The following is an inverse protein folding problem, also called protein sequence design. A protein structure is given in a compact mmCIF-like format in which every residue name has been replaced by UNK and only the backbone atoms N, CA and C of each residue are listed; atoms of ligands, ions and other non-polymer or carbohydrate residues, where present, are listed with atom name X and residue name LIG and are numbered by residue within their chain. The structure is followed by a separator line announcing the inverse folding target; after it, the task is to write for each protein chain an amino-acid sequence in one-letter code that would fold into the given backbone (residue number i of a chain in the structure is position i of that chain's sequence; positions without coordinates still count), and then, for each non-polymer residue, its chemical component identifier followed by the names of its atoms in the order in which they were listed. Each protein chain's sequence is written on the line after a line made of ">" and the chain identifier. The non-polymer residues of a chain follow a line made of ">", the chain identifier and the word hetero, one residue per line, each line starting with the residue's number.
data_IF_932118319949
#
_entry.id   IF_932118319949
#
_cell.length_a   1.000
_cell.length_b   1.000
_cell.length_c   1.000
_cell.angle_alpha   90.00
_cell.angle_beta   90.00
_cell.angle_gamma   90.00
#
_symmetry.space_group_name_H-M   'P 1'
#
loop_
_entity.id
_entity.type
_entity.pdbx_description
1 polymer ?
#
# COMPACT_ATOMS: atom_id res chain seq x y z
N UNK A 1 -10.40 4.18 -12.03
CA UNK A 1 -11.22 4.24 -10.53
C UNK A 1 -9.75 3.95 -10.20
N UNK A 2 -9.36 5.53 -9.30
CA UNK A 2 -7.98 5.37 -8.44
C UNK A 2 -8.70 5.26 -7.46
N UNK A 3 -8.16 3.46 -6.87
CA UNK A 3 -8.16 3.75 -5.02
C UNK A 3 -6.95 4.04 -4.70
N UNK A 4 -6.89 4.97 -4.23
CA UNK A 4 -5.37 5.49 -3.41
C UNK A 4 -6.01 6.11 -2.07
N UNK A 5 -5.74 4.68 -1.16
CA UNK A 5 -6.20 5.07 0.12
C UNK A 5 -4.67 5.95 0.95
N UNK A 6 -4.65 7.30 1.34
CA UNK A 6 -3.45 7.74 1.63
C UNK A 6 -4.22 7.82 3.29
N UNK A 7 -3.75 7.70 4.40
CA UNK A 7 -3.59 8.24 5.72
C UNK A 7 -3.45 9.63 6.13
N UNK A 8 -4.49 10.42 6.91
CA UNK A 8 -4.25 11.81 7.35
C UNK A 8 -5.07 11.58 8.61
N UNK A 9 -4.23 11.19 10.15
CA UNK A 9 -4.85 11.58 11.22
C UNK A 9 -4.44 12.92 11.58
N UNK A 10 -5.41 13.84 11.43
CA UNK A 10 -5.91 15.30 12.03
C UNK A 10 -6.99 15.15 11.91
N UNK A 11 -8.15 15.07 11.77
CA UNK A 11 -9.33 15.87 12.04
C UNK A 11 -10.24 15.27 12.87
N UNK A 12 -11.26 16.41 13.22
CA UNK A 12 -12.12 15.79 14.18
C UNK A 12 -12.75 15.63 13.42
N UNK A 13 -12.98 13.56 14.34
CA UNK A 13 -13.93 13.23 13.92
C UNK A 13 -15.18 12.81 15.62
N UNK A 14 -16.20 12.47 14.53
CA UNK A 14 -17.42 11.97 15.45
C UNK A 14 -17.30 10.33 14.99
N UNK A 15 -17.85 9.58 15.90
CA UNK A 15 -18.01 7.81 15.64
C UNK A 15 -19.53 8.13 15.47
N UNK A 16 -19.45 6.81 14.16
CA UNK A 16 -20.74 6.03 14.38
C UNK A 16 -20.41 4.73 14.32
N UNK A 17 -21.75 4.21 14.56
CA UNK A 17 -21.52 2.61 14.15
C UNK A 17 -22.63 2.17 13.47
N UNK A 18 -22.09 1.13 12.42
CA UNK A 18 -22.89 0.89 11.31
C UNK A 18 -22.81 -0.11 10.74
N UNK A 19 -23.84 -0.77 10.43
CA UNK A 19 -23.65 -2.71 9.69
C UNK A 19 -23.02 -2.64 8.22
N UNK A 20 -21.78 -2.66 7.96
CA UNK A 20 -21.31 -2.24 6.82
C UNK A 20 -20.85 -3.25 5.77
N UNK A 21 -20.92 -2.84 4.36
CA UNK A 21 -19.97 -4.32 3.73
C UNK A 21 -18.69 -3.84 3.05
N UNK A 22 -18.04 -4.80 3.17
CA UNK A 22 -16.95 -4.80 1.62
C UNK A 22 -17.07 -5.30 0.89
N UNK A 23 -17.12 -4.63 -0.01
CA UNK A 23 -17.18 -5.28 -1.56
C UNK A 23 -16.01 -4.83 -2.67
N UNK A 24 -15.54 -5.65 -3.45
CA UNK A 24 -14.67 -5.50 -4.66
C UNK A 24 -15.99 -5.74 -5.97
N UNK A 25 -15.54 -4.41 -6.94
CA UNK A 25 -16.17 -4.57 -7.43
C UNK A 25 -16.78 -5.74 -8.51
N UNK A 26 -16.77 -6.70 -8.57
CA UNK A 26 -17.36 -8.02 -9.18
C UNK A 26 -17.89 -8.95 -8.17
N UNK A 27 -17.30 -8.69 -6.96
CA UNK A 27 -17.01 -10.04 -5.69
C UNK A 27 -18.00 -10.16 -4.87
N UNK A 28 -18.46 -11.02 -3.91
CA UNK A 28 -19.49 -10.92 -3.08
C UNK A 28 -19.47 -10.19 -2.26
N UNK A 29 -20.31 -9.57 -1.64
CA UNK A 29 -20.31 -8.53 -0.70
C UNK A 29 -20.11 -9.05 0.69
N UNK A 30 -19.36 -8.45 1.64
CA UNK A 30 -19.07 -9.14 2.89
C UNK A 30 -19.64 -7.95 4.37
N UNK A 31 -20.63 -8.65 4.33
CA UNK A 31 -20.92 -7.99 5.47
C UNK A 31 -20.70 -7.93 6.63
N UNK A 32 -19.80 -6.78 7.27
CA UNK A 32 -19.40 -6.59 9.15
C UNK A 32 -19.88 -5.81 9.52
N UNK A 33 -20.99 -6.66 10.43
CA UNK A 33 -21.71 -5.74 11.16
C UNK A 33 -20.78 -5.29 12.69
N UNK A 34 -21.49 -4.04 12.74
CA UNK A 34 -20.70 -3.66 14.47
C UNK A 34 -19.51 -2.83 13.98
N UNK A 35 -19.43 -2.26 12.58
CA UNK A 35 -17.95 -1.81 12.32
C UNK A 35 -18.07 -0.11 12.50
N UNK A 36 -17.16 0.28 13.35
CA UNK A 36 -17.22 1.82 13.61
C UNK A 36 -16.27 2.29 12.99
N UNK A 37 -17.51 3.46 12.34
CA UNK A 37 -16.28 4.49 11.27
C UNK A 37 -15.94 5.53 12.01
N UNK A 38 -15.06 6.43 11.44
CA UNK A 38 -15.23 8.16 11.53
C UNK A 38 -15.58 8.98 10.62
N UNK A 39 -16.73 10.17 11.06
CA UNK A 39 -17.55 10.98 10.82
C UNK A 39 -16.54 11.98 9.96
N UNK A 40 -15.88 12.39 9.20
CA UNK A 40 -14.92 13.64 8.77
C UNK A 40 -15.85 14.71 9.36
N UNK A 41 -15.65 15.58 9.70
CA UNK A 41 -16.09 17.24 9.65
C UNK A 41 -15.31 17.96 9.01
N UNK A 42 -14.06 17.64 8.82
CA UNK A 42 -13.57 18.82 8.33
C UNK A 42 -12.04 17.35 7.01
N UNK A 43 -11.87 18.01 6.38
CA UNK A 43 -10.87 17.33 4.92
C UNK A 43 -10.20 17.95 4.44
N UNK A 44 -8.35 17.45 4.67
CA UNK A 44 -7.39 18.22 4.16
C UNK A 44 -7.43 18.57 2.61
N UNK A 45 -6.80 19.94 2.43
CA UNK A 45 -6.66 20.42 1.03
C UNK A 45 -6.73 19.52 -0.21
N UNK A 46 -5.87 18.93 0.37
CA UNK A 46 -5.06 17.31 -0.87
C UNK A 46 -5.88 16.53 -1.38
N UNK A 47 -7.28 16.00 -0.43
CA UNK A 47 -8.45 15.38 -1.27
C UNK A 47 -9.52 16.74 -2.05
N UNK A 48 -8.94 17.70 -1.93
CA UNK A 48 -10.22 18.48 -2.89
C UNK A 48 -10.10 18.19 -4.60
N UNK A 49 -9.20 17.31 -5.00
CA UNK A 49 -8.84 16.84 -6.55
C UNK A 49 -8.41 15.35 -5.97
N UNK A 50 -9.51 14.67 -5.24
CA UNK A 50 -9.18 13.26 -4.96
C UNK A 50 -10.77 12.94 -5.00
N UNK A 51 -10.77 11.75 -6.18
CA UNK A 51 -12.49 11.31 -6.53
C UNK A 51 -12.30 10.00 -5.52
N UNK A 52 -12.68 10.10 -3.97
CA UNK A 52 -12.85 9.46 -3.20
C UNK A 52 -14.11 9.83 -2.11
N UNK A 53 -14.29 8.71 -1.82
CA UNK A 53 -15.69 9.06 -0.44
C UNK A 53 -15.00 9.04 1.02
N UNK A 54 -14.13 8.05 1.03
CA UNK A 54 -13.56 8.03 2.45
C UNK A 54 -12.37 6.99 2.37
N UNK A 55 -11.77 6.45 3.69
CA UNK A 55 -10.54 6.05 3.97
C UNK A 55 -11.26 5.01 4.41
N UNK A 56 -10.66 4.21 3.80
CA UNK A 56 -11.06 2.02 4.97
C UNK A 56 -9.48 1.70 5.16
N UNK A 57 -9.74 2.55 6.51
CA UNK A 57 -8.08 1.46 7.64
C UNK A 57 -7.76 0.13 7.25
N UNK A 58 -6.78 -0.66 7.01
CA UNK A 58 -6.36 -1.92 6.83
C UNK A 58 -5.39 -2.37 7.76
N UNK A 59 -4.74 -1.51 8.59
CA UNK A 59 -3.57 -1.80 9.36
C UNK A 59 -4.23 -2.08 10.69
N UNK A 60 -3.11 -2.84 11.68
CA UNK A 60 -3.56 -2.87 13.27
C UNK A 60 -4.53 -1.39 13.93
N UNK A 61 -4.91 -2.29 14.98
CA UNK A 61 -5.74 -1.69 15.93
C UNK A 61 -4.64 -0.85 16.76
N UNK A 62 -3.49 -1.43 16.82
CA UNK A 62 -2.54 -0.39 17.81
C UNK A 62 -2.48 0.93 17.02
N UNK A 63 -2.41 1.12 15.83
CA UNK A 63 -2.27 2.41 15.00
C UNK A 63 -3.72 2.98 14.42
N UNK A 64 -4.43 2.55 15.06
CA UNK A 64 -5.75 3.20 15.01
C UNK A 64 -6.53 4.22 16.31
N UNK A 65 -6.81 5.24 15.39
CA UNK A 65 -7.32 6.58 16.00
C UNK A 65 -8.23 5.78 17.51
N UNK A 66 -7.82 6.17 18.61
CA UNK A 66 -8.84 5.69 19.93
C UNK A 66 -8.52 3.92 19.72
N UNK A 67 -7.73 3.25 19.67
CA UNK A 67 -7.79 1.97 19.13
C UNK A 67 -9.26 1.76 18.66
N UNK A 68 -9.90 1.77 17.65
CA UNK A 68 -10.85 1.73 17.32
C UNK A 68 -10.32 0.40 16.69
N UNK A 69 -11.57 -0.91 16.52
CA UNK A 69 -11.07 -1.89 15.69
C UNK A 69 -11.24 -2.09 14.33
N UNK A 70 -10.37 -2.19 13.25
CA UNK A 70 -10.22 -2.11 11.93
C UNK A 70 -10.98 -2.65 11.12
N UNK A 71 -11.84 -3.01 10.21
CA UNK A 71 -12.80 -3.46 9.70
C UNK A 71 -12.64 -4.85 9.08
N UNK A 72 -11.38 -4.89 8.64
CA UNK A 72 -10.90 -6.42 8.27
C UNK A 72 -10.72 -7.00 9.66
N UNK A 73 -10.31 -6.44 10.84
CA UNK A 73 -9.77 -7.17 12.00
C UNK A 73 -11.56 -7.63 12.59
N UNK A 74 -12.54 -6.85 12.50
CA UNK A 74 -13.70 -7.09 13.20
C UNK A 74 -14.50 -8.64 12.29
N UNK A 75 -14.14 -8.51 11.02
CA UNK A 75 -14.37 -9.50 10.01
C UNK A 75 -14.13 -10.93 10.57
N UNK A 76 -12.74 -10.74 10.79
CA UNK A 76 -12.11 -11.69 11.47
C UNK A 76 -12.93 -12.30 12.55
N UNK A 77 -12.58 -11.17 13.26
CA UNK A 77 -12.99 -11.77 14.98
C UNK A 77 -14.51 -12.19 15.00
N UNK A 78 -15.42 -11.93 13.96
CA UNK A 78 -16.62 -12.38 13.52
C UNK A 78 -16.93 -13.45 12.83
N UNK A 79 -15.77 -14.03 12.40
CA UNK A 79 -15.60 -15.32 11.49
C UNK A 79 -16.45 -15.28 10.40
N UNK A 80 -16.11 -14.25 9.53
CA UNK A 80 -16.82 -14.53 7.99
C UNK A 80 -15.76 -15.00 7.27
N UNK A 81 -14.64 -15.09 7.67
CA UNK A 81 -13.61 -15.33 6.45
C UNK A 81 -13.42 -16.61 6.07
N UNK A 82 -13.40 -17.05 5.45
CA UNK A 82 -12.87 -18.66 5.30
C UNK A 82 -11.43 -18.62 6.24
N UNK A 83 -9.84 -17.73 5.84
CA UNK A 83 -9.47 -17.63 6.36
C UNK A 83 -9.12 -16.16 6.52
N UNK A 84 -8.06 -15.99 7.81
CA UNK A 84 -7.82 -14.35 8.15
C UNK A 84 -6.56 -14.14 7.30
N UNK A 85 -6.40 -14.00 5.87
CA UNK A 85 -5.76 -13.35 4.79
C UNK A 85 -6.62 -12.33 4.56
N UNK A 86 -6.15 -11.57 3.66
CA UNK A 86 -6.19 -10.39 3.03
C UNK A 86 -5.35 -10.33 2.18
N UNK A 87 -5.37 -10.94 0.54
CA UNK A 87 -4.88 -10.39 -0.51
C UNK A 87 -5.14 -8.97 -1.34
N UNK A 88 -4.25 -7.95 -1.44
CA UNK A 88 -3.87 -7.36 -2.50
C UNK A 88 -3.39 -7.23 -3.93
N UNK A 89 -3.98 -7.02 -5.14
CA UNK A 89 -3.51 -6.96 -6.33
C UNK A 89 -3.50 -5.67 -7.16
N UNK A 90 -2.66 -5.60 -7.33
CA UNK A 90 -2.99 -3.76 -8.02
C UNK A 90 -2.08 -3.95 -9.52
N UNK A 91 -2.75 -3.36 -10.59
CA UNK A 91 -2.04 -3.51 -12.18
C UNK A 91 -1.52 -2.35 -12.56
N UNK A 92 -0.75 -2.03 -13.31
CA UNK A 92 -0.25 -1.41 -14.21
C UNK A 92 -1.45 -1.09 -15.06
N UNK A 93 -1.59 0.01 -15.71
CA UNK A 93 -2.69 0.63 -16.60
C UNK A 93 -2.55 1.91 -17.38
N UNK A 94 -1.27 2.64 -16.86
CA UNK A 94 -1.16 3.77 -17.55
C UNK A 94 -2.05 5.00 -17.46
N UNK A 95 -2.51 5.11 -18.31
CA UNK A 95 -3.64 6.35 -18.60
C UNK A 95 -4.90 5.81 -18.93
N UNK A 96 -5.19 4.44 -18.78
CA UNK A 96 -6.05 3.89 -19.22
C UNK A 96 -7.39 4.02 -18.24
N UNK A 97 -8.48 4.90 -18.88
CA UNK A 97 -9.64 5.10 -17.99
C UNK A 97 -10.58 3.58 -17.98
N UNK A 98 -11.43 3.76 -16.93
CA UNK A 98 -12.16 2.75 -16.60
C UNK A 98 -12.13 1.13 -16.95
N UNK A 99 -10.53 0.94 -16.72
CA UNK A 99 -10.19 -0.38 -16.53
C UNK A 99 -10.47 -0.86 -15.12
N UNK A 100 -10.57 -2.25 -14.83
CA UNK A 100 -10.29 -3.01 -13.68
C UNK A 100 -8.62 -2.97 -13.26
N UNK A 101 -8.39 -1.79 -12.16
CA UNK A 101 -6.83 -1.57 -12.02
C UNK A 101 -6.26 -2.32 -10.59
N UNK A 102 -6.83 -3.29 -10.19
CA UNK A 102 -7.01 -3.90 -8.94
C UNK A 102 -8.26 -4.86 -8.36
N UNK A 103 -7.69 -5.57 -7.47
CA UNK A 103 -8.36 -6.43 -6.39
C UNK A 103 -8.07 -6.84 -4.96
N UNK A 104 -9.28 -6.61 -4.19
CA UNK A 104 -8.72 -6.86 -2.86
C UNK A 104 -9.55 -8.12 -2.69
N UNK A 105 -8.68 -9.40 -2.08
CA UNK A 105 -9.68 -10.40 -2.07
C UNK A 105 -9.75 -10.82 -0.44
N UNK A 106 -10.58 -10.90 0.61
CA UNK A 106 -10.75 -11.16 1.78
C UNK A 106 -10.90 -12.79 2.15
N UNK A 107 -10.19 -13.42 2.72
CA UNK A 107 -10.87 -14.57 3.02
C UNK A 107 -9.74 -15.28 2.29
N UNK A 108 -8.94 -15.22 1.68
CA UNK A 108 -7.57 -15.98 1.41
C UNK A 108 -6.61 -15.38 0.21
N UNK A 109 -5.82 -16.14 -0.42
CA UNK A 109 -4.69 -15.75 -1.55
C UNK A 109 -6.03 -15.84 -3.00
N UNK A 110 -5.62 -14.45 -3.51
CA UNK A 110 -5.58 -14.18 -4.86
C UNK A 110 -5.41 -15.45 -5.51
N UNK A 111 -5.65 -16.43 -6.16
CA UNK A 111 -5.06 -17.56 -7.14
C UNK A 111 -5.42 -17.14 -8.90
N UNK A 112 -5.94 -15.86 -9.48
CA UNK A 112 -6.52 -15.85 -10.21
C UNK A 112 -5.56 -14.55 -11.03
N UNK A 113 -5.28 -14.05 -10.13
CA UNK A 113 -4.18 -12.05 -10.16
C UNK A 113 -2.62 -12.96 -9.84
N UNK A 114 -2.81 -13.07 -8.70
CA UNK A 114 -1.07 -13.59 -7.91
C UNK A 114 -0.62 -15.17 -8.80
N UNK A 115 0.64 -15.04 -8.85
CA UNK A 115 0.94 -16.05 -9.25
C UNK A 115 1.36 -17.27 -7.68
N UNK A 116 0.06 -18.35 -7.55
CA UNK A 116 0.42 -19.00 -5.92
C UNK A 116 1.14 -20.27 -6.42
N UNK A 117 1.48 -20.25 -7.88
CA UNK A 117 2.03 -21.85 -7.68
C UNK A 117 3.49 -22.54 -7.68
N UNK A 118 4.32 -21.25 -7.27
CA UNK A 118 5.68 -21.34 -6.67
C UNK A 118 5.57 -21.21 -5.39
N UNK A 119 4.08 -21.27 -4.94
CA UNK A 119 4.16 -20.81 -3.08
C UNK A 119 4.22 -19.26 -2.96
N UNK A 120 4.00 -18.81 -1.56
CA UNK A 120 3.77 -17.30 -1.26
C UNK A 120 4.76 -17.23 -0.19
N UNK A 121 5.93 -16.55 -0.70
CA UNK A 121 7.15 -16.38 0.43
C UNK A 121 6.51 -15.26 1.47
N UNK A 122 6.11 -16.20 2.61
CA UNK A 122 5.69 -15.39 3.81
C UNK A 122 6.90 -14.96 4.48
N UNK A 123 7.05 -13.35 4.99
CA UNK A 123 8.36 -12.88 6.16
C UNK A 123 7.48 -12.67 7.23
N UNK A 124 8.12 -12.53 8.32
CA UNK A 124 7.23 -12.14 9.43
C UNK A 124 7.55 -10.21 9.95
N UNK A 125 6.17 -10.32 10.08
CA UNK A 125 6.11 -8.93 10.73
C UNK A 125 7.01 -8.65 11.73
N UNK A 126 7.68 -7.60 11.51
CA UNK A 126 8.50 -6.55 12.61
C UNK A 126 8.18 -6.21 13.69
N UNK A 127 6.57 -5.92 13.57
CA UNK A 127 5.73 -4.84 14.44
C UNK A 127 4.24 -4.96 14.26
N UNK A 128 3.40 -5.25 15.24
CA UNK A 128 1.89 -5.75 14.57
C UNK A 128 1.19 -3.90 15.03
N UNK A 129 2.15 -3.27 13.62
CA UNK A 129 1.60 -1.62 13.96
C UNK A 129 1.15 -1.09 12.50
N UNK A 130 1.99 -1.11 11.41
CA UNK A 130 1.53 -1.23 10.01
C UNK A 130 1.86 -2.42 9.93
N UNK A 131 1.67 -3.29 8.01
CA UNK A 131 1.93 -4.44 7.41
C UNK A 131 3.33 -4.14 7.63
N UNK A 132 4.58 -4.04 8.75
CA UNK A 132 5.51 -3.89 8.80
C UNK A 132 6.48 -4.97 9.07
N UNK A 133 7.35 -4.95 8.13
CA UNK A 133 8.36 -6.08 8.00
C UNK A 133 9.88 -5.74 7.68
N UNK A 134 11.19 -6.57 8.16
CA UNK A 134 12.17 -6.31 7.32
C UNK A 134 12.81 -6.56 6.33
N UNK A 135 13.31 -5.38 5.64
CA UNK A 135 13.91 -5.55 4.53
C UNK A 135 15.82 -5.40 4.56
N UNK A 136 16.45 -6.88 3.98
CA UNK A 136 17.65 -6.78 3.64
C UNK A 136 18.68 -6.07 3.29
N UNK A 137 18.05 -5.03 1.95
CA UNK A 137 18.68 -4.27 1.28
C UNK A 137 18.19 -3.51 0.49
N UNK A 138 18.60 -2.55 -0.23
CA UNK A 138 18.19 -2.08 -1.49
C UNK A 138 19.37 -1.51 -2.66
N UNK A 139 19.25 -1.97 -3.77
CA UNK A 139 20.43 -1.95 -4.55
C UNK A 139 20.13 -1.41 -6.15
N UNK A 140 20.95 -0.62 -6.47
CA UNK A 140 20.79 -0.13 -8.01
C UNK A 140 22.19 -0.73 -8.37
N UNK A 141 21.83 -0.88 -9.68
CA UNK A 141 22.79 -1.11 -10.84
C UNK A 141 24.42 -2.29 -9.73
N UNK A 142 23.68 -2.95 -9.04
CA UNK A 142 25.03 -3.81 -8.31
C UNK A 142 25.56 -3.15 -7.57
N UNK A 143 25.57 -1.46 -6.58
CA UNK A 143 25.28 -0.69 -5.81
C UNK A 143 24.90 -1.01 -4.58
N UNK A 144 25.42 -1.43 -3.75
CA UNK A 144 24.32 -0.75 -2.06
C UNK A 144 24.29 -0.03 -1.63
N UNK A 145 22.68 0.07 -1.95
CA UNK A 145 22.57 1.62 -1.21
C UNK A 145 22.28 1.74 0.32
N UNK A 146 22.02 0.49 0.95
CA UNK A 146 21.41 0.26 2.38
C UNK A 146 21.80 -1.48 2.61
N UNK A 147 22.67 -2.00 3.14
CA UNK A 147 22.57 -3.35 3.59
C UNK A 147 22.67 -3.40 4.99
N UNK A 148 21.61 -2.42 6.14
CA UNK A 148 21.21 -2.41 7.15
C UNK A 148 20.08 -3.40 6.70
N UNK A 149 19.32 -4.41 8.05
CA UNK A 149 17.87 -4.71 8.01
C UNK A 149 17.17 -3.55 8.29
N UNK A 150 16.48 -2.73 7.63
CA UNK A 150 15.51 -1.87 7.83
C UNK A 150 14.08 -2.34 8.07
N UNK A 151 13.24 -1.55 8.68
CA UNK A 151 12.10 -1.70 8.98
C UNK A 151 11.26 -0.93 7.18
N UNK A 152 10.17 -1.34 6.77
CA UNK A 152 9.65 -1.04 5.96
C UNK A 152 8.14 -1.81 5.74
N UNK A 153 7.16 -0.74 5.46
CA UNK A 153 5.50 -0.84 5.55
C UNK A 153 5.51 -1.67 3.63
N UNK A 154 4.32 -2.86 3.81
CA UNK A 154 3.51 -2.15 2.30
C UNK A 154 2.32 -1.94 2.60
N UNK A 155 2.41 -0.49 1.58
CA UNK A 155 1.09 0.44 2.02
C UNK A 155 0.47 0.58 0.85
N UNK A 156 -0.74 0.33 0.30
CA UNK A 156 -1.66 0.50 -0.86
C UNK A 156 -2.19 1.99 -0.69
N UNK A 157 -1.88 2.75 0.42
CA UNK A 157 -2.20 4.38 0.48
C UNK A 157 -1.09 5.07 -0.10
N UNK A 158 0.07 5.18 -0.43
CA UNK A 158 1.22 5.49 -1.03
C UNK A 158 1.30 5.18 -2.76
N UNK A 159 1.34 6.25 -3.87
CA UNK A 159 1.33 5.84 -5.12
C UNK A 159 2.39 6.15 -5.14
N UNK A 160 3.76 6.20 -4.36
CA UNK A 160 5.42 6.41 -4.72
C UNK A 160 5.67 5.44 -3.34
N UNK A 161 7.21 4.93 -3.58
CA UNK A 161 8.15 3.75 -2.85
C UNK A 161 8.44 5.20 -2.10
N UNK A 162 7.93 5.46 -1.39
CA UNK A 162 8.55 6.61 -0.07
C UNK A 162 9.86 5.90 0.68
N UNK A 163 11.13 6.62 0.84
CA UNK A 163 12.06 5.94 1.55
C UNK A 163 12.98 6.94 2.54
N UNK A 164 14.13 6.95 3.35
CA UNK A 164 14.91 7.84 3.85
C UNK A 164 15.58 9.04 2.38
N UNK A 165 15.37 10.19 3.04
CA UNK A 165 15.84 11.36 1.92
C UNK A 165 17.33 10.87 1.61
N UNK A 166 18.14 10.53 2.36
CA UNK A 166 19.58 9.96 1.81
C UNK A 166 19.60 8.75 0.56
N UNK A 167 18.62 7.81 0.87
CA UNK A 167 18.70 6.22 0.05
C UNK A 167 18.05 7.40 -0.94
N UNK A 168 17.22 7.54 -0.86
CA UNK A 168 16.41 8.26 -2.31
C UNK A 168 16.99 9.59 -3.12
N UNK A 169 17.89 10.10 -2.63
CA UNK A 169 19.03 10.93 -3.27
C UNK A 169 19.98 10.26 -3.80
N UNK A 170 20.65 8.95 -3.21
CA UNK A 170 21.37 8.23 -4.03
C UNK A 170 20.51 7.72 -5.17
N UNK A 171 19.73 6.98 -4.67
CA UNK A 171 19.18 6.36 -6.35
C UNK A 171 19.28 7.78 -7.23
N UNK A 172 18.58 8.74 -6.97
CA UNK A 172 18.05 9.74 -7.59
C UNK A 172 19.26 10.18 -8.33
N UNK A 173 21.04 10.73 -7.69
CA UNK A 173 21.92 10.83 -8.01
C UNK A 173 22.36 9.71 -9.29
N UNK A 174 22.40 8.40 -8.72
CA UNK A 174 22.68 7.10 -9.35
C UNK A 174 21.63 7.33 -10.89
N UNK A 175 20.74 7.57 -11.45
CA UNK A 175 19.62 7.85 -12.08
C UNK A 175 19.79 9.06 -12.98
N UNK A 176 20.40 9.94 -12.54
CA UNK A 176 20.76 11.38 -13.15
C UNK A 176 19.52 12.21 -13.08
N UNK A 177 18.83 11.81 -11.69
CA UNK A 177 17.11 12.58 -11.50
C UNK A 177 17.96 13.92 -10.94
N UNK A 178 16.76 15.00 -10.98
CA UNK A 178 16.93 16.25 -10.31
C UNK A 178 15.49 16.60 -9.62
N UNK A 179 15.82 16.75 -8.18
CA UNK A 179 14.69 17.15 -7.47
C UNK A 179 14.09 18.70 -7.81
N UNK A 180 12.66 18.46 -7.52
CA UNK A 180 12.35 19.63 -7.49
C UNK A 180 11.10 19.79 -6.42
N UNK A 181 11.52 21.31 -6.04
CA UNK A 181 11.25 21.94 -4.69
C UNK A 181 9.55 22.03 -5.17
N UNK A 182 8.95 21.94 -6.00
CA UNK A 182 7.44 22.45 -5.91
C UNK A 182 6.59 21.20 -5.91
N UNK A 183 7.35 20.58 -6.43
CA UNK A 183 6.65 18.50 -6.59
C UNK A 183 6.81 18.18 -5.14
N UNK A 184 8.16 18.02 -4.76
CA UNK A 184 8.70 17.50 -3.70
C UNK A 184 8.90 15.75 -4.39
N UNK A 185 9.36 16.20 -5.80
CA UNK A 185 9.99 14.31 -6.13
C UNK A 185 11.41 14.58 -6.49
N UNK A 186 11.85 13.70 -7.13
CA UNK A 186 13.02 13.68 -8.03
C UNK A 186 12.51 13.52 -9.46
N UNK A 187 13.06 14.20 -10.63
CA UNK A 187 12.38 13.84 -11.86
C UNK A 187 13.33 13.61 -12.87
N UNK A 188 13.28 12.71 -13.78
CA UNK A 188 13.75 12.46 -14.67
C UNK A 188 13.34 12.60 -16.28
N UNK A 189 14.04 12.61 -17.56
CA UNK A 189 13.22 12.75 -18.70
C UNK A 189 13.03 11.45 -18.67
N UNK A 190 11.36 11.51 -19.52
CA UNK A 190 10.65 10.35 -20.15
C UNK A 190 11.85 9.75 -21.08
N UNK A 191 12.46 9.98 -21.27
CA UNK A 191 13.27 9.07 -22.45
C UNK A 191 14.95 8.66 -21.84
N UNK A 192 14.77 8.89 -20.41
CA UNK A 192 15.92 8.35 -19.81
C UNK A 192 15.72 6.71 -19.47
N UNK A 193 17.10 6.12 -19.60
CA UNK A 193 17.50 4.81 -19.62
C UNK A 193 18.14 4.79 -17.80
N UNK A 194 17.52 3.99 -17.12
CA UNK A 194 17.95 3.89 -16.21
C UNK A 194 18.55 2.43 -15.51
N UNK A 195 18.87 2.01 -14.27
CA UNK A 195 19.17 0.61 -14.15
C UNK A 195 17.54 0.33 -13.34
N UNK A 196 17.07 -1.03 -12.96
CA UNK A 196 16.46 -1.61 -12.09
C UNK A 196 17.03 -1.28 -10.51
N UNK A 197 15.65 -1.08 -9.59
CA UNK A 197 16.55 -0.89 -8.24
C UNK A 197 15.78 -2.57 -7.92
N UNK A 198 16.46 -2.94 -6.88
CA UNK A 198 16.32 -4.47 -6.41
C UNK A 198 16.53 -3.69 -4.61
N UNK A 199 15.37 -5.13 -4.47
CA UNK A 199 15.19 -4.96 -3.04
C UNK A 199 15.25 -6.72 -2.49
N UNK A 200 15.70 -6.74 -1.69
CA UNK A 200 16.17 -8.06 -0.90
C UNK A 200 15.27 -8.03 0.42
N UNK A 201 14.62 -9.32 0.39
CA UNK A 201 13.18 -9.21 1.48
C UNK A 201 13.76 -10.93 2.11
N UNK A 202 14.18 -11.40 3.33
CA UNK A 202 14.17 -12.46 3.71
C UNK A 202 15.27 -13.16 2.53
N UNK A 203 16.44 -13.04 1.92
CA UNK A 203 17.17 -13.03 1.23
C UNK A 203 16.63 -13.74 -0.36
N UNK A 204 15.53 -12.84 -0.49
CA UNK A 204 14.59 -13.15 -1.49
C UNK A 204 14.61 -11.68 -2.27
N UNK A 205 15.30 -11.78 -3.88
CA UNK A 205 15.12 -10.44 -4.45
C UNK A 205 14.02 -10.66 -5.00
N UNK A 206 13.48 -8.80 -5.03
CA UNK A 206 12.47 -8.52 -5.84
C UNK A 206 13.68 -7.04 -6.68
N UNK A 207 12.00 -6.92 -7.77
CA UNK A 207 12.88 -6.01 -8.94
C UNK A 207 11.84 -5.54 -9.47
N UNK A 208 12.67 -3.87 -9.04
CA UNK A 208 11.41 -2.98 -9.61
C UNK A 208 12.61 -2.39 -11.37
N UNK A 209 11.46 -2.70 -12.10
CA UNK A 209 12.41 -2.17 -13.80
C UNK A 209 11.99 -1.09 -13.87
N UNK A 210 12.65 0.08 -14.99
CA UNK A 210 11.76 0.73 -15.46
C UNK A 210 10.46 0.12 -16.68
N UNK A 211 9.40 1.49 -17.14
CA UNK A 211 8.72 0.60 -17.63
C UNK A 211 8.79 1.15 -19.14
N UNK A 212 9.11 0.48 -19.90
CA UNK A 212 9.47 1.19 -21.37
C UNK A 212 8.04 1.10 -21.73
N UNK A 213 7.85 2.67 -22.36
CA UNK A 213 6.59 3.32 -23.18
C UNK A 213 6.48 2.51 -24.84
#
# INVERSE_FOLDING_TARGET
>A
MDVTFLFSTEQALQKAIWGGCLKDADGPQLEVNNTTFGLATEIAPFFENIHVDGILGLAFQSVADDHIKPPLINAIDQNLLDEPILTVYLSQHGNDQNVRAGVFTYGGLDTVNCNTTAGVHYVKLSAATYFQFKMDGIYVNGHVLDSNQVDVISDTGTSFIAGPAAIVKKIADIVGAKYDSELQLYLLKCSAKYPPVEFMIDKKKYIRSPTTN
#
